data_IF_140741743603
#
_entry.id   IF_140741743603
#
_cell.length_a   1.000
_cell.length_b   1.000
_cell.length_c   1.000
_cell.angle_alpha   90.00
_cell.angle_beta   90.00
_cell.angle_gamma   90.00
#
_symmetry.space_group_name_H-M   'P 1'
#
loop_
_entity.id
_entity.type
_entity.pdbx_description
1 polymer ?
#
# COMPACT_ATOMS: atom_id res chain seq x y z
N UNK A 1 -18.80 -35.90 -29.27
CA UNK A 1 -18.96 -34.63 -27.60
C UNK A 1 -18.38 -33.76 -27.48
N UNK A 2 -17.22 -33.32 -28.23
CA UNK A 2 -16.82 -32.00 -28.46
C UNK A 2 -17.56 -30.67 -28.94
N UNK A 3 -18.75 -31.10 -29.91
CA UNK A 3 -19.36 -30.33 -30.74
C UNK A 3 -20.19 -29.35 -29.87
N UNK A 4 -20.74 -30.05 -28.88
CA UNK A 4 -21.63 -29.84 -28.20
C UNK A 4 -21.38 -28.19 -27.06
N UNK A 5 -19.95 -28.62 -26.65
CA UNK A 5 -19.15 -27.48 -25.62
C UNK A 5 -18.90 -26.21 -26.06
N UNK A 6 -18.46 -26.41 -27.71
CA UNK A 6 -18.65 -24.80 -28.24
C UNK A 6 -19.40 -24.24 -28.79
N UNK A 7 -20.86 -25.41 -28.97
CA UNK A 7 -22.42 -24.07 -29.35
C UNK A 7 -22.64 -24.29 -28.16
N UNK A 8 -22.33 -24.37 -27.00
CA UNK A 8 -22.91 -24.42 -25.66
C UNK A 8 -22.22 -22.81 -24.98
N UNK A 9 -20.93 -22.76 -25.67
CA UNK A 9 -20.33 -21.48 -24.66
C UNK A 9 -20.43 -20.39 -25.63
N UNK A 10 -20.85 -20.51 -27.59
CA UNK A 10 -21.34 -19.21 -28.04
C UNK A 10 -22.76 -18.72 -27.81
N UNK A 11 -23.38 -19.81 -27.40
CA UNK A 11 -24.95 -19.36 -27.06
C UNK A 11 -24.87 -18.56 -25.79
N UNK A 12 -24.33 -19.29 -24.66
CA UNK A 12 -23.82 -18.20 -23.42
C UNK A 12 -23.27 -16.93 -23.27
N UNK A 13 -22.39 -16.80 -24.73
CA UNK A 13 -21.47 -15.64 -24.73
C UNK A 13 -22.72 -14.57 -25.61
N UNK A 14 -23.23 -14.99 -26.59
CA UNK A 14 -24.26 -14.48 -26.94
C UNK A 14 -25.60 -13.80 -26.49
N UNK A 15 -26.14 -14.84 -24.97
CA UNK A 15 -26.90 -14.58 -24.37
C UNK A 15 -26.77 -13.58 -23.63
N UNK A 16 -25.54 -13.29 -22.74
CA UNK A 16 -24.81 -12.49 -22.13
C UNK A 16 -24.19 -11.11 -22.51
N UNK A 17 -24.05 -11.31 -24.02
CA UNK A 17 -24.05 -10.14 -24.54
C UNK A 17 -25.30 -9.08 -25.33
N UNK A 18 -26.36 -9.88 -25.70
CA UNK A 18 -27.87 -9.76 -26.28
C UNK A 18 -28.08 -8.60 -25.97
N UNK A 19 -27.89 -7.97 -24.48
CA UNK A 19 -28.91 -6.71 -24.20
C UNK A 19 -27.60 -5.39 -24.49
N UNK A 20 -26.33 -5.33 -24.92
CA UNK A 20 -25.45 -4.79 -25.61
C UNK A 20 -25.54 -4.82 -26.85
N UNK A 21 -25.88 -5.59 -27.65
CA UNK A 21 -26.03 -5.62 -29.21
C UNK A 21 -27.75 -5.33 -29.43
N UNK A 22 -28.51 -5.33 -28.89
CA UNK A 22 -29.73 -4.16 -29.06
C UNK A 22 -29.83 -3.19 -28.42
N UNK A 23 -28.83 -2.35 -28.62
CA UNK A 23 -28.73 -0.80 -27.72
C UNK A 23 -29.78 -0.33 -29.14
N UNK A 24 -31.38 0.23 -28.35
CA UNK A 24 -31.90 1.45 -28.44
C UNK A 24 -31.26 2.82 -27.91
N UNK A 25 -31.58 3.88 -28.96
CA UNK A 25 -31.18 4.99 -28.92
C UNK A 25 -31.23 5.37 -27.32
N UNK A 26 -32.59 5.31 -27.16
CA UNK A 26 -32.85 5.57 -25.56
C UNK A 26 -32.05 4.98 -24.66
N UNK A 27 -31.68 3.56 -24.47
CA UNK A 27 -30.54 2.81 -23.68
C UNK A 27 -29.82 3.64 -23.67
N UNK A 28 -29.29 3.13 -24.60
CA UNK A 28 -27.49 4.00 -24.93
C UNK A 28 -27.67 5.67 -24.08
N UNK A 29 -28.51 6.12 -24.51
CA UNK A 29 -28.55 7.70 -23.64
C UNK A 29 -28.54 7.22 -22.05
N UNK A 30 -29.24 6.45 -21.47
CA UNK A 30 -29.76 6.33 -20.31
C UNK A 30 -28.00 5.30 -19.75
N UNK A 31 -27.17 4.64 -20.00
CA UNK A 31 -26.18 3.96 -19.97
C UNK A 31 -25.15 5.09 -19.91
N UNK A 32 -25.06 6.25 -20.90
CA UNK A 32 -24.06 7.20 -20.96
C UNK A 32 -24.11 8.25 -19.71
N UNK A 33 -25.86 8.22 -19.02
CA UNK A 33 -26.09 9.55 -18.28
C UNK A 33 -26.06 8.65 -16.79
N UNK A 34 -25.96 7.32 -16.92
CA UNK A 34 -25.65 6.88 -15.71
C UNK A 34 -24.32 6.38 -15.15
N UNK A 35 -23.66 6.31 -16.33
CA UNK A 35 -21.46 6.26 -16.43
C UNK A 35 -21.28 7.77 -15.87
N UNK A 36 -21.91 8.67 -16.43
CA UNK A 36 -21.79 10.31 -16.01
C UNK A 36 -22.28 10.71 -14.67
N UNK A 37 -23.59 10.50 -14.02
CA UNK A 37 -23.40 10.30 -12.57
C UNK A 37 -22.54 9.06 -11.63
N UNK A 38 -22.20 8.01 -12.25
CA UNK A 38 -21.43 7.32 -11.36
C UNK A 38 -19.89 8.39 -11.31
N UNK A 39 -19.40 8.82 -12.77
CA UNK A 39 -18.54 9.31 -12.42
C UNK A 39 -18.54 10.72 -11.56
N UNK A 40 -19.21 11.60 -11.83
CA UNK A 40 -19.37 12.40 -10.66
C UNK A 40 -19.53 12.04 -9.02
N UNK A 41 -20.18 10.95 -8.63
CA UNK A 41 -19.83 10.72 -7.76
C UNK A 41 -18.38 10.04 -6.82
N UNK A 42 -17.60 9.25 -7.77
CA UNK A 42 -16.27 8.96 -7.77
C UNK A 42 -15.31 10.20 -7.82
N UNK A 43 -15.93 11.87 -8.28
CA UNK A 43 -14.93 12.62 -8.19
C UNK A 43 -15.28 13.41 -6.92
N UNK A 44 -16.71 13.51 -6.89
CA UNK A 44 -17.24 13.60 -5.61
C UNK A 44 -16.59 13.42 -4.46
N UNK A 45 -16.77 12.17 -4.03
CA UNK A 45 -16.37 11.20 -2.91
C UNK A 45 -14.68 10.82 -3.19
N UNK A 46 -13.77 11.48 -4.44
CA UNK A 46 -12.59 11.14 -4.25
C UNK A 46 -11.79 11.54 -3.22
N UNK A 47 -12.20 12.60 -2.23
CA UNK A 47 -11.57 12.17 -0.96
C UNK A 47 -11.63 11.30 -0.27
N UNK A 48 -12.72 10.58 -0.04
CA UNK A 48 -13.30 9.81 0.75
C UNK A 48 -12.48 8.43 0.32
N UNK A 49 -13.13 8.08 -1.05
CA UNK A 49 -12.08 6.72 -0.98
C UNK A 49 -10.40 7.00 -1.00
N UNK A 50 -9.83 8.04 -1.33
CA UNK A 50 -8.35 8.39 -0.84
C UNK A 50 -7.86 7.81 0.56
N UNK A 51 -9.32 7.96 1.59
CA UNK A 51 -9.47 8.20 2.96
C UNK A 51 -9.23 6.75 3.11
N UNK A 52 -9.69 5.95 2.56
CA UNK A 52 -10.37 4.47 2.84
C UNK A 52 -9.33 3.99 2.19
N UNK A 53 -8.43 4.20 1.14
CA UNK A 53 -7.65 3.58 0.12
C UNK A 53 -6.16 4.01 1.32
N UNK A 54 -5.96 4.88 1.84
CA UNK A 54 -5.03 5.22 2.87
C UNK A 54 -5.23 3.85 4.40
N UNK A 55 -6.34 3.92 4.75
CA UNK A 55 -6.86 3.14 5.97
C UNK A 55 -6.58 1.48 5.31
N UNK A 56 -6.89 1.31 4.21
CA UNK A 56 -6.46 -0.52 3.88
C UNK A 56 -5.02 -0.42 3.38
N UNK A 57 -3.97 1.11 2.84
CA UNK A 57 -2.33 0.34 2.88
C UNK A 57 -2.14 0.55 4.39
N UNK A 58 -2.67 0.81 5.38
CA UNK A 58 -2.46 1.22 7.10
C UNK A 58 -2.81 -0.46 7.77
N UNK A 59 -4.05 -1.14 6.96
CA UNK A 59 -3.96 -2.68 7.67
C UNK A 59 -3.48 -3.76 6.77
N UNK A 60 -2.55 -3.26 5.95
CA UNK A 60 -1.49 -4.34 4.84
C UNK A 60 -0.44 -4.40 5.44
N UNK A 61 0.01 -2.92 5.50
CA UNK A 61 1.46 -2.28 5.72
C UNK A 61 0.90 -1.15 6.89
N UNK A 62 1.34 -1.90 8.50
CA UNK A 62 1.48 -0.73 9.40
C UNK A 62 2.42 -0.45 9.72
N UNK A 63 2.26 1.18 9.35
CA UNK A 63 3.06 1.93 9.06
C UNK A 63 4.07 1.67 10.89
N UNK A 64 5.43 2.20 11.20
CA UNK A 64 5.61 1.56 12.47
C UNK A 64 5.34 3.05 13.51
N UNK A 65 4.86 2.51 14.54
CA UNK A 65 4.85 3.34 15.56
C UNK A 65 6.02 4.86 15.61
N UNK A 66 5.41 5.94 16.39
CA UNK A 66 6.31 6.88 16.81
C UNK A 66 7.38 6.21 17.74
N UNK A 67 7.07 5.32 18.63
CA UNK A 67 7.76 4.42 19.61
C UNK A 67 8.73 3.79 18.77
N UNK A 68 8.37 3.00 17.87
CA UNK A 68 9.00 1.94 17.30
C UNK A 68 10.14 2.57 16.47
N UNK A 69 9.85 3.65 15.65
CA UNK A 69 10.59 4.62 15.07
C UNK A 69 11.70 4.82 16.10
N UNK A 70 11.63 5.59 17.40
CA UNK A 70 12.23 6.06 18.46
C UNK A 70 13.54 5.23 18.57
N UNK A 71 12.84 4.24 18.92
CA UNK A 71 13.60 2.41 19.60
C UNK A 71 14.50 2.39 17.90
N UNK A 72 14.38 2.11 16.94
CA UNK A 72 15.22 2.23 15.96
C UNK A 72 16.29 3.05 15.94
N UNK A 73 15.68 4.30 16.07
CA UNK A 73 17.15 5.39 16.10
C UNK A 73 17.79 5.16 17.42
N UNK A 74 17.02 4.54 18.44
CA UNK A 74 18.22 4.55 19.45
C UNK A 74 19.25 3.54 19.62
N UNK A 75 18.76 1.92 19.33
CA UNK A 75 19.44 1.31 18.61
C UNK A 75 20.45 1.45 17.78
N UNK A 76 19.91 2.11 16.90
CA UNK A 76 21.43 2.52 15.79
C UNK A 76 22.76 3.16 16.12
N UNK A 77 21.96 4.35 17.38
CA UNK A 77 22.53 5.61 17.87
C UNK A 77 23.75 4.23 19.00
N UNK A 78 23.23 3.68 19.94
CA UNK A 78 24.03 2.79 20.60
C UNK A 78 24.60 1.60 20.00
N UNK A 79 24.39 1.33 19.22
CA UNK A 79 25.14 0.19 17.68
C UNK A 79 26.53 1.05 17.37
N UNK A 80 26.39 2.17 17.00
CA UNK A 80 27.00 2.78 16.43
C UNK A 80 28.48 3.54 17.46
N UNK A 81 27.86 3.79 18.45
CA UNK A 81 29.11 4.12 19.80
C UNK A 81 29.56 2.82 20.41
N UNK A 82 28.69 1.46 20.05
CA UNK A 82 29.27 0.19 20.45
C UNK A 82 30.56 0.01 19.69
N UNK A 83 30.53 0.35 18.16
CA UNK A 83 31.63 -0.21 17.33
C UNK A 83 32.61 1.19 17.14
N UNK A 84 32.04 2.32 17.99
CA UNK A 84 33.66 3.78 17.41
C UNK A 84 34.19 3.11 19.05
N UNK A 85 33.29 2.61 20.35
CA UNK A 85 34.51 2.15 21.07
C UNK A 85 35.29 0.69 21.00
N UNK A 86 34.87 -0.24 20.38
CA UNK A 86 35.52 -1.54 20.00
C UNK A 86 36.51 -0.95 18.55
N UNK A 87 36.60 0.01 18.18
CA UNK A 87 37.27 0.48 16.63
C UNK A 87 38.53 1.23 17.42
N UNK A 88 38.29 1.71 19.27
CA UNK A 88 39.28 2.59 19.61
C UNK A 88 39.50 2.08 20.86
N UNK A 89 39.38 0.99 21.52
CA UNK A 89 39.93 -0.40 22.19
C UNK A 89 41.23 -0.66 21.24
N UNK A 90 41.38 -0.72 19.77
CA UNK A 90 42.93 -0.97 19.61
C UNK A 90 43.47 -0.06 19.40
N UNK A 91 43.25 0.98 19.42
CA UNK A 91 44.35 2.74 18.91
C UNK A 91 44.57 3.04 20.30
N UNK A 92 43.92 3.41 21.37
CA UNK A 92 43.80 4.04 21.83
C UNK A 92 43.02 3.62 23.75
N UNK A 93 43.32 3.18 24.40
CA UNK A 93 42.79 2.79 25.46
C UNK A 93 41.99 3.86 26.38
N UNK A 94 42.70 4.84 26.26
CA UNK A 94 42.31 6.13 27.35
C UNK A 94 41.08 6.75 26.48
N UNK A 95 41.20 6.91 25.21
CA UNK A 95 39.89 7.21 24.31
C UNK A 95 38.72 6.56 24.24
N UNK A 96 38.84 5.11 24.00
CA UNK A 96 37.73 4.12 24.31
C UNK A 96 37.48 4.02 25.78
N UNK A 97 38.29 4.66 26.97
CA UNK A 97 37.63 4.61 27.98
C UNK A 97 36.55 5.99 28.57
N UNK A 98 36.75 7.01 27.67
CA UNK A 98 36.00 8.13 27.89
C UNK A 98 34.39 7.78 27.15
N UNK A 99 34.79 7.07 25.79
CA UNK A 99 33.78 6.82 25.18
C UNK A 99 32.83 5.92 25.82
N UNK A 100 33.30 5.26 26.81
CA UNK A 100 32.62 4.12 27.68
C UNK A 100 31.57 5.05 28.86
N UNK A 101 32.78 6.34 29.54
CA UNK A 101 31.83 6.99 30.49
C UNK A 101 31.25 7.73 29.80
N UNK A 102 30.59 7.88 28.93
CA UNK A 102 30.28 8.86 28.04
C UNK A 102 28.68 7.96 27.46
N UNK A 103 29.27 6.74 27.21
CA UNK A 103 27.74 5.64 26.68
C UNK A 103 27.03 5.43 28.35
N UNK A 104 27.66 5.69 29.37
CA UNK A 104 27.41 5.42 30.29
C UNK A 104 26.32 6.66 30.92
N UNK A 105 26.87 7.84 30.49
CA UNK A 105 26.05 8.89 31.06
C UNK A 105 24.70 9.06 30.21
N UNK A 106 24.76 8.89 28.89
CA UNK A 106 23.50 8.83 28.24
C UNK A 106 22.50 8.13 28.11
#
# INVERSE_FOLDING_TARGET
>A
MHWNIMSTVISLVQTAFSPVLDLSLLNAVQIVLAAIVIAALLVLFKPLLLGLGRAFVLLVKPRPSKEERLARRQMRDAMMLNRMVNAMDGASPSHAAELRALASRA
#
